data_IF_612309377983
#
_entry.id   IF_612309377983
#
_cell.length_a   1.000
_cell.length_b   1.000
_cell.length_c   1.000
_cell.angle_alpha   90.00
_cell.angle_beta   90.00
_cell.angle_gamma   90.00
#
_symmetry.space_group_name_H-M   'P 1'
#
loop_
_entity.id
_entity.type
_entity.pdbx_description
1 polymer ?
#
# COMPACT_ATOMS: atom_id res chain seq x y z
N UNK A 1 -17.47 18.43 -8.78
CA UNK A 1 -16.18 19.36 -8.23
C UNK A 1 -15.02 18.65 -9.32
N UNK A 2 -13.61 19.53 -9.44
CA UNK A 2 -12.78 18.81 -10.37
C UNK A 2 -12.46 17.05 -9.56
N UNK A 3 -12.44 16.93 -8.23
CA UNK A 3 -12.72 15.53 -7.71
C UNK A 3 -13.91 15.08 -8.45
N UNK A 4 -15.07 14.98 -8.28
CA UNK A 4 -15.37 14.27 -8.42
C UNK A 4 -16.21 13.89 -10.48
N UNK A 5 -15.39 15.18 -10.95
CA UNK A 5 -16.18 14.81 -12.46
C UNK A 5 -14.41 14.39 -12.96
N UNK A 6 -13.67 14.73 -12.70
CA UNK A 6 -11.99 14.09 -13.05
C UNK A 6 -11.62 12.94 -12.10
N UNK A 7 -10.99 13.39 -11.27
CA UNK A 7 -10.08 12.71 -10.81
C UNK A 7 -10.42 11.26 -9.98
N UNK A 8 -11.93 11.13 -9.59
CA UNK A 8 -12.52 10.22 -8.97
C UNK A 8 -12.49 9.27 -10.32
N UNK A 9 -13.01 9.92 -11.53
CA UNK A 9 -13.28 9.20 -12.68
C UNK A 9 -11.89 8.31 -13.29
N UNK A 10 -11.04 9.14 -13.18
CA UNK A 10 -9.80 8.86 -13.60
C UNK A 10 -9.34 7.91 -12.86
N UNK A 11 -9.36 7.82 -11.31
CA UNK A 11 -9.01 6.45 -10.65
C UNK A 11 -9.89 5.23 -10.86
N UNK A 12 -11.18 5.27 -11.28
CA UNK A 12 -12.01 4.45 -10.71
C UNK A 12 -11.32 3.45 -12.54
N UNK A 13 -11.30 4.33 -13.77
CA UNK A 13 -11.09 3.75 -14.96
C UNK A 13 -9.67 2.92 -14.89
N UNK A 14 -8.32 3.19 -14.14
CA UNK A 14 -6.96 2.42 -13.95
C UNK A 14 -7.29 1.82 -13.10
N UNK A 15 -8.50 1.77 -11.89
CA UNK A 15 -8.49 0.55 -10.91
C UNK A 15 -9.25 -0.71 -11.19
N UNK A 16 -9.93 -0.42 -12.26
CA UNK A 16 -11.39 -1.49 -12.81
C UNK A 16 -10.31 -2.40 -14.07
N UNK A 17 -9.64 -1.70 -14.49
CA UNK A 17 -9.09 -1.77 -15.71
C UNK A 17 -8.80 -4.04 -16.00
N UNK A 18 -8.75 -4.70 -16.62
CA UNK A 18 -9.07 -5.98 -17.00
C UNK A 18 -7.21 -6.46 -16.48
N UNK A 19 -7.18 -7.53 -15.99
CA UNK A 19 -5.78 -8.09 -15.36
C UNK A 19 -5.10 -8.57 -16.76
N UNK A 20 -5.38 -9.05 -17.72
CA UNK A 20 -4.42 -9.19 -18.50
C UNK A 20 -4.06 -8.37 -19.75
N UNK A 21 -4.90 -6.91 -19.58
CA UNK A 21 -3.71 -5.38 -19.70
C UNK A 21 -3.17 -6.12 -21.25
N UNK A 22 -3.84 -6.45 -22.58
CA UNK A 22 -2.82 -5.92 -23.42
C UNK A 22 -2.07 -4.84 -24.11
N UNK A 23 -2.95 -4.09 -23.80
CA UNK A 23 -3.15 -2.06 -24.65
C UNK A 23 -3.38 -1.62 -22.75
N UNK A 24 -2.37 -1.43 -22.41
CA UNK A 24 -2.51 -0.47 -21.03
C UNK A 24 -2.43 1.50 -21.24
N UNK A 25 -3.60 2.14 -21.08
CA UNK A 25 -3.26 3.08 -21.40
C UNK A 25 -2.21 4.05 -20.14
N UNK A 26 -0.99 3.83 -20.88
CA UNK A 26 0.09 4.01 -19.87
C UNK A 26 0.32 6.00 -19.55
N UNK A 27 -0.74 6.62 -20.35
CA UNK A 27 -0.62 8.06 -20.09
C UNK A 27 -1.16 8.38 -19.02
N UNK A 28 -2.67 7.92 -18.87
CA UNK A 28 -3.45 7.93 -17.80
C UNK A 28 -3.30 7.08 -16.38
N UNK A 29 -2.65 5.75 -16.52
CA UNK A 29 -2.16 5.32 -15.18
C UNK A 29 -0.76 6.51 -14.33
N UNK A 30 -0.25 6.96 -15.45
CA UNK A 30 1.25 7.76 -15.00
C UNK A 30 0.70 9.28 -14.79
N UNK A 31 -0.66 9.84 -15.23
CA UNK A 31 -1.46 10.84 -14.98
C UNK A 31 -1.54 10.66 -13.05
N UNK A 32 -2.59 9.51 -13.19
CA UNK A 32 -3.52 9.28 -11.85
C UNK A 32 -2.11 8.88 -10.71
N UNK A 33 -1.10 8.27 -11.21
CA UNK A 33 -0.43 7.50 -10.29
C UNK A 33 0.72 8.63 -9.47
N UNK A 34 0.78 9.55 -10.55
CA UNK A 34 1.48 10.42 -9.86
C UNK A 34 1.08 11.98 -9.68
N UNK A 35 0.63 12.62 -10.73
CA UNK A 35 -0.40 13.96 -10.93
C UNK A 35 -1.09 14.10 -10.30
N UNK A 36 -1.75 13.20 -10.08
CA UNK A 36 -3.40 13.01 -9.53
C UNK A 36 -2.93 12.83 -7.73
N UNK A 37 -2.41 11.76 -7.43
CA UNK A 37 -1.57 11.65 -6.09
C UNK A 37 -1.47 12.50 -5.37
N UNK A 38 -0.20 13.54 -6.34
CA UNK A 38 0.48 14.69 -5.84
C UNK A 38 -0.71 16.15 -5.27
N UNK A 39 -1.54 15.85 -6.69
CA UNK A 39 -2.41 17.66 -6.42
C UNK A 39 -3.01 17.23 -5.32
N UNK A 40 -3.53 16.07 -4.71
CA UNK A 40 -4.52 15.65 -3.76
C UNK A 40 -3.74 15.66 -2.11
N UNK A 41 -2.22 15.17 -2.37
CA UNK A 41 -1.72 15.42 -1.36
C UNK A 41 -1.31 16.77 -1.01
N UNK A 42 -0.97 17.62 -2.09
CA UNK A 42 -0.98 19.20 -2.00
C UNK A 42 -1.91 19.29 -1.56
N UNK A 43 -3.24 19.21 -1.66
CA UNK A 43 -4.11 20.43 -1.80
C UNK A 43 -4.62 19.81 0.24
N UNK A 44 -4.66 18.79 0.28
CA UNK A 44 -5.03 18.19 1.93
C UNK A 44 -4.08 18.52 2.80
N UNK A 45 -2.77 18.53 2.62
CA UNK A 45 -1.57 18.90 3.27
C UNK A 45 -1.53 20.89 3.60
N UNK A 46 -2.16 21.25 2.47
CA UNK A 46 -2.35 23.07 2.84
C UNK A 46 -3.44 22.99 4.01
N UNK A 47 -2.96 24.19 5.16
CA UNK A 47 -4.06 24.77 5.82
C UNK A 47 -5.37 25.37 4.98
N UNK A 48 -5.13 25.48 4.46
CA UNK A 48 -6.59 26.21 3.02
C UNK A 48 -7.35 25.10 2.94
N UNK A 49 -7.05 24.08 2.90
CA UNK A 49 -8.09 22.46 2.56
C UNK A 49 -9.19 22.56 3.62
N UNK A 50 -8.89 22.84 5.19
CA UNK A 50 -10.13 22.79 6.19
C UNK A 50 -11.22 23.14 5.82
N UNK A 51 -11.37 24.39 4.96
CA UNK A 51 -12.80 24.70 4.24
C UNK A 51 -13.44 23.63 3.30
N UNK A 52 -12.51 22.73 2.65
CA UNK A 52 -13.17 21.75 1.48
C UNK A 52 -13.33 20.30 2.23
N UNK A 53 -12.98 20.45 3.14
CA UNK A 53 -13.19 18.55 3.78
C UNK A 53 -13.68 18.42 4.92
N UNK A 54 -14.11 19.74 5.97
CA UNK A 54 -14.40 19.15 7.24
C UNK A 54 -16.16 19.50 7.19
N UNK A 55 -16.73 19.82 6.09
CA UNK A 55 -18.29 20.19 6.17
C UNK A 55 -19.19 18.98 5.94
N UNK A 56 -20.10 18.43 6.58
CA UNK A 56 -21.07 16.93 6.49
C UNK A 56 -21.11 17.25 5.19
N UNK A 57 -21.32 18.16 4.00
CA UNK A 57 -21.80 18.43 2.98
C UNK A 57 -20.68 17.67 1.86
N UNK A 58 -18.93 17.85 2.19
CA UNK A 58 -17.88 17.52 1.84
C UNK A 58 -17.55 15.47 2.43
N UNK A 59 -17.60 15.74 3.09
CA UNK A 59 -17.25 13.75 3.66
C UNK A 59 -17.15 12.95 2.75
N UNK A 60 -18.93 12.71 1.89
CA UNK A 60 -18.59 11.61 0.57
C UNK A 60 -17.61 11.66 -0.30
N UNK A 61 -16.97 13.23 -0.46
CA UNK A 61 -16.20 13.00 -1.48
C UNK A 61 -14.51 12.55 -1.48
N UNK A 62 -14.38 13.04 0.12
CA UNK A 62 -13.55 12.63 0.79
C UNK A 62 -12.92 11.39 1.06
N UNK A 63 -14.12 10.57 1.29
CA UNK A 63 -14.34 8.92 1.84
C UNK A 63 -13.88 8.30 0.46
N UNK A 64 -14.49 8.65 -1.13
CA UNK A 64 -14.84 8.11 -2.42
C UNK A 64 -13.45 8.31 -2.74
N UNK A 65 -12.57 9.68 -2.09
CA UNK A 65 -11.25 10.14 -2.78
C UNK A 65 -10.24 8.54 -2.13
N UNK A 66 -9.91 8.88 -0.63
CA UNK A 66 -9.63 7.53 0.00
C UNK A 66 -10.01 6.15 -0.11
N UNK A 67 -10.96 6.30 -0.48
CA UNK A 67 -11.23 4.52 -1.35
C UNK A 67 -10.97 4.53 -2.50
N UNK A 68 -10.93 5.08 -3.32
CA UNK A 68 -10.65 5.14 -4.83
C UNK A 68 -8.81 5.13 -5.31
N UNK A 69 -8.13 6.00 -4.15
CA UNK A 69 -6.46 5.47 -3.86
C UNK A 69 -6.17 4.71 -3.21
N UNK A 70 -6.78 3.96 -2.10
CA UNK A 70 -7.17 2.63 -1.41
C UNK A 70 -6.87 1.13 -2.85
N UNK A 71 -8.08 1.57 -3.78
CA UNK A 71 -8.34 0.52 -5.08
C UNK A 71 -6.89 0.51 -6.02
N UNK A 72 -6.77 1.81 -6.18
CA UNK A 72 -5.32 2.01 -7.01
C UNK A 72 -4.24 1.61 -6.68
N UNK A 73 -3.99 1.32 -5.20
CA UNK A 73 -3.26 0.71 -4.49
C UNK A 73 -2.95 -0.95 -4.84
N UNK A 74 -4.31 -1.32 -4.66
CA UNK A 74 -4.70 -2.68 -4.89
C UNK A 74 -4.37 -3.28 -6.29
N UNK A 75 -3.54 -2.51 -7.19
CA UNK A 75 -3.59 -2.50 -8.92
C UNK A 75 -2.42 -3.49 -8.69
N UNK A 76 -1.71 -4.92 -9.37
CA UNK A 76 -0.46 -5.56 -8.92
C UNK A 76 0.37 -4.91 -10.16
N UNK A 77 0.23 -4.13 -11.33
CA UNK A 77 0.88 -3.62 -12.39
C UNK A 77 1.50 -2.81 -11.75
N UNK A 78 1.14 -1.54 -10.85
CA UNK A 78 2.37 -0.61 -10.29
C UNK A 78 3.50 -1.11 -10.11
N UNK A 79 3.90 0.08 -10.73
CA UNK A 79 6.21 -0.07 -10.16
C UNK A 79 6.08 0.55 -8.54
N UNK A 80 6.71 -0.21 -8.38
CA UNK A 80 7.52 0.61 -6.91
C UNK A 80 7.55 1.92 -6.77
N UNK A 81 7.63 2.56 -7.41
CA UNK A 81 7.62 3.90 -7.14
C UNK A 81 6.46 4.38 -7.15
N UNK A 82 5.40 3.78 -8.30
CA UNK A 82 4.08 4.58 -8.41
C UNK A 82 3.10 3.52 -6.92
N UNK A 83 3.92 2.78 -6.82
CA UNK A 83 2.84 1.97 -5.88
C UNK A 83 3.24 3.34 -4.42
N UNK A 84 4.36 3.54 -4.00
CA UNK A 84 5.00 4.37 -2.96
C UNK A 84 3.95 5.38 -2.78
N UNK A 85 4.10 6.03 -4.08
CA UNK A 85 3.67 7.46 -4.29
C UNK A 85 1.94 7.55 -3.88
N UNK A 86 1.68 6.62 -4.59
CA UNK A 86 -0.14 5.82 -3.66
C UNK A 86 -0.49 5.58 -2.71
N UNK A 87 0.44 5.17 -2.16
CA UNK A 87 0.57 5.03 -0.01
C UNK A 87 0.59 5.99 0.33
N UNK A 88 1.43 7.00 0.09
CA UNK A 88 2.45 8.05 0.52
C UNK A 88 0.56 8.90 0.34
N UNK A 89 -0.27 8.93 -0.60
CA UNK A 89 -1.28 9.71 -0.56
C UNK A 89 -2.16 9.23 0.48
N UNK A 90 -2.70 7.73 0.27
CA UNK A 90 -3.44 7.26 1.35
C UNK A 90 -3.12 7.66 2.75
N UNK A 91 -2.17 7.65 2.96
CA UNK A 91 -1.31 8.23 4.14
C UNK A 91 -1.24 9.67 4.62
N UNK A 92 -1.29 10.44 3.73
CA UNK A 92 -1.24 11.78 4.49
C UNK A 92 -2.98 12.13 3.82
N UNK A 93 -4.10 11.26 3.61
CA UNK A 93 -5.36 11.25 3.44
C UNK A 93 -5.98 10.59 5.25
N UNK A 94 -5.30 9.50 4.90
CA UNK A 94 -5.61 8.75 6.73
C UNK A 94 -5.53 9.78 8.02
N UNK A 95 -4.45 10.43 7.66
CA UNK A 95 -3.30 11.44 8.40
C UNK A 95 -4.60 13.05 8.90
N UNK A 96 -4.95 13.18 7.55
CA UNK A 96 -6.08 14.25 7.58
C UNK A 96 -7.60 14.23 8.36
N UNK A 97 -7.90 13.01 7.78
CA UNK A 97 -8.94 12.43 8.55
C UNK A 97 -8.98 12.38 10.06
N UNK A 98 -8.22 11.81 10.48
CA UNK A 98 -7.99 11.90 12.11
C UNK A 98 -7.85 13.54 12.24
N UNK A 99 -6.63 13.99 12.54
CA UNK A 99 -6.54 15.46 12.32
C UNK A 99 -8.00 16.37 12.64
N UNK A 100 -8.65 16.19 11.37
CA UNK A 100 -9.79 16.89 11.25
C UNK A 100 -11.37 16.29 11.86
N UNK A 101 -11.54 14.65 11.99
CA UNK A 101 -11.92 14.20 12.84
C UNK A 101 -13.42 14.02 11.39
N UNK A 102 -12.61 13.48 10.85
CA UNK A 102 -13.80 12.86 9.55
C UNK A 102 -14.08 11.66 9.40
N UNK A 103 -15.21 11.33 9.76
CA UNK A 103 -15.94 10.06 9.47
C UNK A 103 -15.54 8.87 8.65
N UNK A 104 -15.23 8.23 8.38
CA UNK A 104 -14.62 7.06 7.90
C UNK A 104 -15.25 5.55 7.61
N UNK A 105 -15.95 5.51 7.43
CA UNK A 105 -16.12 3.66 7.02
C UNK A 105 -15.50 2.78 7.59
N UNK A 106 -16.12 1.95 8.90
CA UNK A 106 -15.19 1.35 9.51
C UNK A 106 -14.50 0.06 8.55
N UNK A 107 -15.16 -0.46 7.33
CA UNK A 107 -13.91 -1.13 6.62
C UNK A 107 -13.21 -0.80 5.61
N UNK A 108 -13.23 0.93 5.50
CA UNK A 108 -12.85 1.12 4.73
C UNK A 108 -11.12 1.69 5.71
N UNK A 109 -11.60 2.03 6.92
CA UNK A 109 -10.45 2.20 7.68
C UNK A 109 -9.78 0.75 8.03
N UNK A 110 -10.17 0.01 8.70
CA UNK A 110 -10.05 -1.55 8.58
C UNK A 110 -8.44 -2.15 7.48
N UNK A 111 -8.87 -1.37 6.61
CA UNK A 111 -8.66 -1.89 5.13
C UNK A 111 -7.24 -1.45 4.62
N UNK A 112 -7.65 -0.03 5.07
CA UNK A 112 -6.19 1.26 5.14
C UNK A 112 -4.81 0.96 6.04
N UNK A 113 -5.93 0.11 7.47
CA UNK A 113 -4.79 -0.17 8.59
C UNK A 113 -4.10 -1.41 8.25
N UNK A 114 -4.66 -2.57 7.78
CA UNK A 114 -3.92 -3.77 7.58
C UNK A 114 -2.85 -3.38 6.02
N UNK A 115 -3.09 -2.09 5.70
CA UNK A 115 -2.32 -2.17 4.47
C UNK A 115 -1.24 -2.00 5.05
N UNK A 116 -0.74 -0.67 6.05
CA UNK A 116 0.02 -0.82 6.62
C UNK A 116 1.02 -1.39 7.61
N UNK A 117 -0.03 -2.13 8.20
CA UNK A 117 0.37 -3.43 9.24
C UNK A 117 1.27 -3.93 8.47
N UNK A 118 0.51 -5.00 7.40
CA UNK A 118 1.59 -5.24 6.51
C UNK A 118 2.74 -5.39 6.05
N UNK A 119 3.15 -3.66 5.59
CA UNK A 119 4.10 -3.28 5.34
C UNK A 119 5.12 -3.75 6.89
N UNK A 120 4.79 -3.00 7.23
CA UNK A 120 5.64 -3.00 9.12
C UNK A 120 5.97 -4.30 9.51
N UNK A 121 5.50 -5.70 8.89
CA UNK A 121 5.71 -6.64 9.15
C UNK A 121 6.92 -7.80 8.24
N UNK A 122 6.48 -6.97 6.93
CA UNK A 122 7.36 -7.11 6.22
C UNK A 122 8.68 -6.77 6.39
N UNK A 123 8.64 -5.10 6.55
CA UNK A 123 10.45 -5.25 6.76
C UNK A 123 10.78 -5.16 8.65
N UNK A 124 10.34 -5.75 9.44
CA UNK A 124 10.44 -6.78 10.17
C UNK A 124 11.41 -7.67 9.75
N UNK A 125 10.38 -8.58 9.21
CA UNK A 125 11.21 -10.04 8.43
C UNK A 125 12.50 -9.53 8.13
N UNK A 126 12.42 -8.51 7.21
CA UNK A 126 13.68 -8.57 6.17
C UNK A 126 15.00 -8.24 6.91
N UNK A 127 14.57 -7.19 8.06
CA UNK A 127 15.66 -6.92 8.87
C UNK A 127 16.36 -8.17 9.64
N UNK A 128 15.59 -9.03 10.26
CA UNK A 128 15.83 -10.38 11.17
C UNK A 128 16.73 -11.27 9.51
N UNK A 129 16.32 -11.24 8.84
CA UNK A 129 16.96 -11.69 7.91
C UNK A 129 18.43 -11.20 7.52
N UNK A 130 18.48 -9.91 7.35
CA UNK A 130 19.69 -9.09 7.11
C UNK A 130 20.35 -9.74 8.18
N UNK A 131 20.21 -9.65 9.36
CA UNK A 131 21.14 -9.98 10.50
C UNK A 131 21.05 -11.16 10.60
N UNK A 132 20.51 -12.64 9.97
CA UNK A 132 20.81 -13.56 10.25
C UNK A 132 21.97 -13.59 8.61
N UNK A 133 22.10 -13.01 8.08
CA UNK A 133 23.28 -13.62 7.20
C UNK A 133 24.66 -12.75 7.54
N UNK A 134 24.76 -11.74 8.88
CA UNK A 134 25.84 -11.40 9.26
C UNK A 134 26.26 -12.21 10.25
N UNK A 135 25.62 -13.34 10.68
CA UNK A 135 26.10 -14.05 12.09
C UNK A 135 27.41 -14.71 11.14
N UNK A 136 29.02 -14.68 11.66
CA UNK A 136 29.80 -15.05 11.18
C UNK A 136 29.93 -16.39 11.51
N UNK A 137 30.33 -17.75 10.46
CA UNK A 137 30.18 -19.21 10.40
C UNK A 137 30.78 -19.51 11.92
N UNK A 138 29.92 -20.30 12.51
CA UNK A 138 30.33 -20.72 13.87
C UNK A 138 31.17 -22.00 13.34
N UNK A 139 32.13 -22.41 14.21
CA UNK A 139 33.05 -23.27 13.77
C UNK A 139 32.29 -24.41 14.17
N UNK A 140 32.63 -25.63 13.09
CA UNK A 140 31.78 -26.92 13.39
C UNK A 140 33.03 -27.88 14.54
N UNK A 141 32.55 -27.73 15.60
CA UNK A 141 33.01 -28.80 16.34
C UNK A 141 32.75 -29.94 15.89
N UNK A 142 33.63 -30.89 15.80
CA UNK A 142 33.81 -32.35 15.28
C UNK A 142 33.35 -33.02 16.45
N UNK A 143 32.07 -33.75 16.58
CA UNK A 143 31.69 -34.25 17.32
C UNK A 143 29.81 -34.90 17.50
N UNK A 144 29.52 -35.58 16.52
CA UNK A 144 28.37 -36.29 16.81
C UNK A 144 28.06 -37.02 15.19
N UNK A 145 28.77 -37.80 14.62
CA UNK A 145 28.55 -38.31 13.46
C UNK A 145 27.50 -39.98 14.08
N UNK A 146 26.53 -39.51 14.48
CA UNK A 146 26.17 -41.19 14.66
C UNK A 146 25.97 -42.26 14.12
N UNK A 147 26.64 -42.96 14.40
CA UNK A 147 27.12 -44.34 13.75
C UNK A 147 25.45 -45.00 13.41
N UNK A 148 24.94 -45.14 13.12
CA UNK A 148 23.59 -46.19 12.47
C UNK A 148 23.98 -46.94 11.16
N UNK A 149 25.11 -48.07 11.26
CA UNK A 149 25.46 -48.71 10.41
C UNK A 149 24.67 -50.08 11.10
N UNK A 150 23.64 -50.34 10.05
CA UNK A 150 22.99 -51.94 9.77
C UNK A 150 22.39 -52.79 10.79
N UNK A 151 20.95 -52.71 10.47
CA UNK A 151 20.48 -54.17 11.38
C UNK A 151 19.44 -54.83 10.54
N UNK A 152 19.47 -54.93 9.23
CA UNK A 152 18.74 -55.22 8.38
C UNK A 152 19.19 -55.97 6.90
N UNK A 153 19.46 -57.77 6.43
CA UNK A 153 18.05 -58.19 6.78
C UNK A 153 18.77 -59.64 6.57
N UNK A 154 18.51 -60.99 7.00
CA UNK A 154 18.42 -62.13 7.05
C UNK A 154 17.56 -62.75 5.77
N UNK A 155 18.09 -63.71 4.73
CA UNK A 155 18.09 -63.80 3.63
C UNK A 155 19.34 -64.56 3.22
#
# INVERSE_FOLDING_TARGET
TLFEKSFLVDMADIATAPTDRKHPDRALENYVTNCVMNIIITFFNSPFSDQSTTVQTRQPIFVQLLQSAFRVSQCPWLSASQRFNVENCIRTLSEVAKNRSIAIPLDLENQVDAMFNKATILSKQTNKWRQASKTPKIERSQSQLMRLDRSIIEG
#
